data_IF_199670228078
#
_entry.id   IF_199670228078
#
_cell.length_a   1.000
_cell.length_b   1.000
_cell.length_c   1.000
_cell.angle_alpha   90.00
_cell.angle_beta   90.00
_cell.angle_gamma   90.00
#
_symmetry.space_group_name_H-M   'P 1'
#
loop_
_entity.id
_entity.type
_entity.pdbx_description
1 polymer ?
#
# COMPACT_ATOMS: atom_id res chain seq x y z
N UNK A 1 -19.60 10.17 -4.47
CA UNK A 1 -18.43 10.17 -3.44
C UNK A 1 -18.40 9.37 -2.82
N UNK A 2 -19.17 8.89 -1.88
CA UNK A 2 -19.50 7.97 -0.76
C UNK A 2 -19.61 6.81 -1.39
N UNK A 3 -20.28 6.16 -2.41
CA UNK A 3 -20.60 5.44 -3.07
C UNK A 3 -19.43 4.77 -4.27
N UNK A 4 -18.73 5.62 -4.24
CA UNK A 4 -16.78 5.33 -4.54
C UNK A 4 -15.90 4.88 -4.16
N UNK A 5 -15.71 5.54 -2.77
CA UNK A 5 -14.84 4.92 -1.37
C UNK A 5 -15.18 4.27 -0.96
N UNK A 6 -17.23 3.68 -0.81
CA UNK A 6 -17.39 2.19 -0.80
C UNK A 6 -16.52 1.42 -1.53
N UNK A 7 -16.78 1.68 -2.52
CA UNK A 7 -16.10 0.61 -4.07
C UNK A 7 -14.25 0.21 -3.92
N UNK A 8 -13.85 1.21 -4.02
CA UNK A 8 -12.36 1.12 -3.85
C UNK A 8 -12.33 0.58 -2.45
N UNK A 9 -12.61 0.87 -1.24
CA UNK A 9 -12.71 -0.08 -0.50
C UNK A 9 -12.41 -1.50 -0.32
N UNK A 10 -13.77 -1.94 -1.02
CA UNK A 10 -13.94 -3.25 -1.10
C UNK A 10 -12.96 -3.92 -2.16
N UNK A 11 -12.80 -3.45 -3.30
CA UNK A 11 -11.62 -3.56 -4.35
C UNK A 11 -10.20 -3.82 -3.27
N UNK A 12 -9.91 -3.26 -2.40
CA UNK A 12 -8.91 -3.22 -1.57
C UNK A 12 -9.09 -4.14 -0.35
N UNK A 13 -10.12 -4.54 -0.15
CA UNK A 13 -10.18 -6.03 0.60
C UNK A 13 -9.94 -7.08 -0.29
N UNK A 14 -10.54 -6.68 -1.51
CA UNK A 14 -9.96 -8.42 -2.25
C UNK A 14 -8.91 -8.59 -2.78
N UNK A 15 -7.34 -7.04 -2.75
CA UNK A 15 -6.51 -7.12 -2.85
C UNK A 15 -5.76 -8.32 -1.90
N UNK A 16 -6.29 -7.28 -0.36
CA UNK A 16 -5.82 -8.13 1.14
C UNK A 16 -5.98 -9.75 1.07
N UNK A 17 -6.96 -10.09 0.51
CA UNK A 17 -7.19 -11.33 0.55
C UNK A 17 -6.53 -12.26 -0.39
N UNK A 18 -6.14 -11.93 -1.59
CA UNK A 18 -6.01 -12.32 -2.66
C UNK A 18 -4.10 -12.41 -2.24
N UNK A 19 -3.77 -11.57 -1.55
CA UNK A 19 -1.98 -11.30 -1.45
C UNK A 19 -2.15 -12.92 -0.29
N UNK A 20 -3.36 -12.65 0.69
CA UNK A 20 -3.60 -13.38 1.77
C UNK A 20 -3.15 -15.10 1.47
N UNK A 21 -4.22 -14.97 0.34
CA UNK A 21 -4.19 -16.66 0.19
C UNK A 21 -2.76 -17.00 -0.98
N UNK A 22 -2.27 -16.16 -1.48
CA UNK A 22 -0.98 -16.72 -2.25
C UNK A 22 0.32 -16.75 -1.13
N UNK A 23 -0.01 -16.22 -0.04
CA UNK A 23 1.46 -16.20 0.55
C UNK A 23 1.16 -17.59 1.90
N UNK A 24 -0.04 -17.29 2.64
CA UNK A 24 -0.50 -18.45 3.62
C UNK A 24 -0.10 -19.75 4.01
N UNK A 25 0.12 -20.53 2.70
CA UNK A 25 0.70 -22.01 3.06
C UNK A 25 2.59 -21.87 3.07
N UNK A 26 3.07 -20.50 2.83
CA UNK A 26 4.13 -20.62 3.18
C UNK A 26 5.14 -19.99 4.40
N UNK A 27 3.74 -19.63 5.12
CA UNK A 27 3.98 -19.20 6.84
C UNK A 27 4.43 -21.07 7.59
N UNK A 28 5.36 -20.56 8.69
CA UNK A 28 5.76 -21.56 9.48
C UNK A 28 5.60 -23.18 9.33
N UNK A 29 5.66 -24.04 8.77
CA UNK A 29 5.80 -25.28 8.59
C UNK A 29 5.89 -26.00 9.72
N UNK A 30 7.04 -26.01 10.35
CA UNK A 30 6.55 -26.49 11.99
C UNK A 30 6.60 -26.15 12.84
N UNK A 31 5.83 -25.50 13.27
CA UNK A 31 4.90 -24.38 13.94
C UNK A 31 3.75 -25.62 14.79
N UNK A 32 3.77 -25.78 16.02
CA UNK A 32 2.46 -26.08 16.93
C UNK A 32 0.94 -25.66 15.75
N UNK A 33 0.11 -25.96 16.10
CA UNK A 33 -1.46 -25.22 15.74
C UNK A 33 -2.08 -24.53 16.03
N UNK A 34 -1.42 -23.71 17.10
CA UNK A 34 -1.70 -22.78 17.99
C UNK A 34 -0.91 -22.09 17.30
N UNK A 35 0.61 -21.70 17.09
CA UNK A 35 1.67 -20.83 16.72
C UNK A 35 1.10 -20.24 15.51
N UNK A 36 0.80 -21.54 14.41
CA UNK A 36 0.37 -21.33 13.12
C UNK A 36 -0.79 -20.54 12.78
N UNK A 37 -2.13 -20.83 13.68
CA UNK A 37 -2.99 -20.06 13.59
C UNK A 37 -3.16 -18.63 14.08
N UNK A 38 -2.07 -18.24 15.16
CA UNK A 38 -1.85 -16.99 15.71
C UNK A 38 -0.94 -16.26 14.08
N UNK A 39 -0.10 -17.17 13.65
CA UNK A 39 0.52 -16.52 12.74
C UNK A 39 -0.22 -15.96 11.16
N UNK A 40 -1.24 -16.77 10.95
CA UNK A 40 -1.62 -16.79 10.03
C UNK A 40 -3.13 -15.74 9.83
N UNK A 41 -3.25 -15.98 11.37
CA UNK A 41 -4.33 -13.95 11.93
C UNK A 41 -3.48 -12.97 11.75
N UNK A 42 -2.45 -13.36 11.82
CA UNK A 42 -1.75 -11.92 11.85
C UNK A 42 -1.22 -11.23 10.56
N UNK A 43 -0.64 -12.12 10.12
CA UNK A 43 -0.13 -12.27 8.11
C UNK A 43 -1.67 -11.75 7.85
N UNK A 44 -2.83 -12.24 7.70
CA UNK A 44 -4.10 -11.55 7.38
C UNK A 44 -4.24 -9.98 7.76
N UNK A 45 -4.54 -9.92 9.18
CA UNK A 45 -4.03 -8.48 9.70
C UNK A 45 -3.40 -7.32 8.73
N UNK A 46 -1.77 -7.31 8.69
CA UNK A 46 -1.23 -6.75 8.76
C UNK A 46 -1.41 -6.60 6.73
N UNK A 47 -2.25 -7.35 6.08
CA UNK A 47 -2.71 -7.34 4.73
C UNK A 47 -3.55 -6.78 4.57
N UNK A 48 -4.94 -6.87 5.34
CA UNK A 48 -5.93 -5.49 5.12
C UNK A 48 -5.77 -4.53 5.88
N UNK A 49 -4.76 -4.57 6.96
CA UNK A 49 -4.39 -3.02 7.74
C UNK A 49 -3.78 -2.10 6.84
N UNK A 50 -2.61 -2.74 5.96
CA UNK A 50 -1.40 -2.18 4.46
C UNK A 50 -2.84 -1.60 3.68
N UNK A 51 -3.86 -2.59 3.21
CA UNK A 51 -4.52 -2.23 2.20
C UNK A 51 -5.60 -1.33 2.28
N UNK A 52 -6.33 -1.04 3.57
CA UNK A 52 -7.06 -0.11 3.82
C UNK A 52 -5.82 1.20 4.05
N UNK A 53 -5.18 1.30 4.42
CA UNK A 53 -4.05 2.53 4.68
C UNK A 53 -4.08 2.85 3.40
N UNK A 54 -4.11 2.45 2.54
CA UNK A 54 -4.02 2.37 0.88
C UNK A 54 -4.93 2.91 0.29
N UNK A 55 -6.38 2.66 0.86
CA UNK A 55 -7.50 3.48 0.16
C UNK A 55 -7.94 4.14 1.15
N UNK A 56 -7.11 4.47 2.15
CA UNK A 56 -7.51 6.25 2.93
C UNK A 56 -6.33 6.73 2.69
N UNK A 57 -5.72 6.36 2.58
CA UNK A 57 -3.92 7.73 1.75
C UNK A 57 -3.43 7.43 1.23
N UNK A 58 -3.64 7.36 -0.26
CA UNK A 58 -2.96 6.23 -1.52
C UNK A 58 -1.96 7.24 -1.59
N UNK A 59 -1.85 8.88 -1.62
CA UNK A 59 -0.87 9.60 -2.28
C UNK A 59 -0.14 9.90 -1.07
N UNK A 60 -0.22 9.28 0.13
CA UNK A 60 1.29 9.68 1.27
C UNK A 60 1.95 8.17 1.73
N UNK A 61 1.19 7.18 1.39
CA UNK A 61 1.73 6.10 1.72
C UNK A 61 2.82 5.57 1.20
N UNK A 62 4.07 5.95 1.47
CA UNK A 62 5.19 5.37 0.96
C UNK A 62 5.50 4.00 0.87
N UNK A 63 5.85 3.39 -0.39
CA UNK A 63 6.42 2.04 -0.13
C UNK A 63 5.36 0.77 0.44
N UNK A 64 4.23 0.79 -0.01
CA UNK A 64 3.52 -0.33 0.49
C UNK A 64 3.39 -1.69 1.10
N UNK A 65 4.61 -2.21 -0.02
CA UNK A 65 5.17 -3.59 -0.47
C UNK A 65 5.95 -3.38 0.82
N UNK A 66 7.25 -2.84 0.89
CA UNK A 66 7.51 -2.90 1.65
C UNK A 66 7.66 -2.67 3.14
N UNK A 67 6.79 -2.11 3.25
CA UNK A 67 5.92 -1.98 4.87
C UNK A 67 5.46 -3.34 5.12
N UNK A 68 4.49 -3.90 4.25
CA UNK A 68 3.86 -4.66 4.41
C UNK A 68 4.52 -6.35 4.73
N UNK A 69 6.02 -6.01 4.03
CA UNK A 69 6.99 -7.25 3.74
C UNK A 69 7.67 -7.44 5.28
N UNK A 70 7.84 -6.16 5.20
CA UNK A 70 8.86 -5.86 6.96
C UNK A 70 7.74 -6.44 8.59
N UNK A 71 6.56 -6.03 8.25
CA UNK A 71 5.50 -6.58 9.31
C UNK A 71 5.42 -8.17 9.26
N UNK A 72 5.26 -8.91 7.98
CA UNK A 72 5.05 -10.13 8.27
C UNK A 72 6.07 -11.39 8.23
N UNK A 73 7.40 -10.21 7.77
CA UNK A 73 8.58 -11.29 7.27
C UNK A 73 8.81 -12.13 8.18
N UNK A 74 8.64 -12.33 9.77
CA UNK A 74 9.05 -13.57 10.81
C UNK A 74 8.41 -14.29 11.09
N UNK A 75 6.78 -14.27 10.15
CA UNK A 75 5.83 -15.68 9.74
C UNK A 75 6.73 -16.53 9.54
N UNK A 76 7.81 -16.58 8.36
CA UNK A 76 8.00 -17.35 7.28
C UNK A 76 9.74 -17.31 7.61
N UNK A 77 9.48 -18.81 7.29
CA UNK A 77 11.15 -19.33 7.60
C UNK A 77 11.85 -19.02 6.61
N UNK A 78 13.53 -18.44 6.79
CA UNK A 78 14.03 -17.37 5.89
C UNK A 78 14.57 -17.58 4.25
N UNK A 79 13.99 -19.61 4.62
CA UNK A 79 14.06 -19.83 2.49
C UNK A 79 13.00 -19.30 1.92
N UNK A 80 12.06 -19.11 2.51
CA UNK A 80 10.76 -18.73 1.64
C UNK A 80 9.95 -16.96 1.83
N UNK A 81 11.21 -16.38 2.51
CA UNK A 81 11.10 -14.60 2.41
C UNK A 81 11.56 -14.39 1.35
N UNK A 82 12.06 -14.84 0.66
CA UNK A 82 12.22 -13.99 -0.99
C UNK A 82 11.19 -14.26 -1.71
N UNK A 83 10.81 -15.56 -1.65
CA UNK A 83 9.34 -15.36 -2.50
C UNK A 83 8.49 -15.22 -1.92
N UNK A 84 8.03 -14.43 -0.38
CA UNK A 84 6.51 -13.96 0.16
C UNK A 84 7.51 -12.44 -0.64
N UNK A 85 8.65 -11.87 -0.60
CA UNK A 85 9.00 -10.67 -0.89
C UNK A 85 8.50 -10.42 -1.77
N UNK A 86 8.40 -11.26 -2.95
CA UNK A 86 8.53 -10.84 -4.77
C UNK A 86 6.95 -11.03 -4.52
N UNK A 87 6.09 -12.07 -4.38
CA UNK A 87 4.49 -11.99 -4.08
C UNK A 87 3.97 -10.77 -3.80
N UNK A 88 4.58 -10.69 -2.29
CA UNK A 88 4.21 -8.98 -2.14
C UNK A 88 4.36 -8.28 -2.84
N UNK A 89 5.31 -7.76 -3.28
CA UNK A 89 5.39 -6.78 -4.44
C UNK A 89 4.71 -6.80 -5.48
N UNK A 90 4.38 -7.89 -6.54
CA UNK A 90 3.60 -8.03 -7.31
C UNK A 90 2.68 -7.61 -7.15
N UNK A 91 1.28 -8.09 -5.95
CA UNK A 91 0.44 -7.78 -5.93
C UNK A 91 0.24 -6.50 -5.32
N UNK A 92 0.79 -6.04 -4.44
CA UNK A 92 0.92 -4.76 -4.02
C UNK A 92 1.03 -3.74 -5.02
N UNK A 93 1.78 -3.73 -5.83
CA UNK A 93 2.22 -2.81 -7.02
C UNK A 93 1.02 -3.16 -8.03
N UNK A 94 -0.02 -4.18 -7.99
CA UNK A 94 -0.77 -3.97 -8.68
C UNK A 94 -1.98 -3.28 -8.28
N UNK A 95 -2.09 -3.53 -7.01
CA UNK A 95 -3.25 -2.75 -5.89
C UNK A 95 -2.98 -0.87 -6.26
N UNK A 96 -1.62 -0.94 -6.37
CA UNK A 96 -1.54 0.70 -6.26
C UNK A 96 -1.78 1.05 -7.64
N UNK A 97 -1.73 0.42 -8.93
CA UNK A 97 -1.90 0.94 -9.82
C UNK A 97 -3.07 0.80 -10.25
N UNK A 98 -4.02 0.41 -9.86
CA UNK A 98 -5.62 0.24 -9.53
C UNK A 98 -5.64 1.85 -8.77
N UNK A 99 -5.34 1.46 -7.96
CA UNK A 99 -5.96 3.30 -7.25
C UNK A 99 -5.24 4.47 -8.04
N UNK A 100 -3.46 4.24 -8.62
CA UNK A 100 -3.60 5.64 -9.38
C UNK A 100 -3.94 5.51 -10.12
N UNK A 101 -4.81 4.48 -11.45
CA UNK A 101 -6.28 4.64 -12.32
C UNK A 101 -7.25 5.27 -11.95
N UNK A 102 -7.98 4.97 -10.65
CA UNK A 102 -9.02 5.43 -9.58
C UNK A 102 -8.49 7.44 -9.46
N UNK A 103 -7.51 7.28 -9.32
CA UNK A 103 -6.91 9.38 -8.38
C UNK A 103 -6.98 9.82 -10.08
N UNK A 104 -6.19 9.03 -11.09
CA UNK A 104 -6.15 9.72 -12.43
C UNK A 104 -7.70 9.91 -13.58
N UNK A 105 -8.62 8.88 -13.12
CA UNK A 105 -9.94 9.51 -13.34
C UNK A 105 -10.97 10.41 -12.70
N UNK A 106 -10.49 10.90 -11.41
CA UNK A 106 -10.70 11.98 -10.50
C UNK A 106 -12.29 11.13 -9.90
N UNK A 107 -12.04 9.74 -9.57
CA UNK A 107 -13.07 9.16 -8.67
C UNK A 107 -12.75 9.50 -6.67
N UNK A 108 -12.07 10.36 -6.88
CA UNK A 108 -11.62 10.48 -5.32
C UNK A 108 -11.43 11.90 -5.01
N UNK A 109 -11.16 13.02 -5.86
CA UNK A 109 -10.49 14.40 -5.63
C UNK A 109 -11.99 14.92 -6.57
N UNK A 110 -12.54 14.37 -7.42
CA UNK A 110 -12.96 15.48 -8.25
C UNK A 110 -12.15 15.57 -9.69
N UNK A 111 -10.84 15.25 -9.84
CA UNK A 111 -9.76 15.57 -10.61
C UNK A 111 -8.85 16.83 -10.74
N UNK A 112 -9.16 17.04 -8.96
CA UNK A 112 -8.48 18.43 -8.38
C UNK A 112 -6.73 17.85 -8.04
N UNK A 113 -5.30 17.37 -9.10
CA UNK A 113 -4.68 17.27 -8.54
C UNK A 113 -4.15 18.05 -7.31
N UNK A 114 -3.57 17.22 -6.18
CA UNK A 114 -2.87 17.84 -5.37
C UNK A 114 -1.40 17.33 -5.08
N UNK A 115 -0.65 18.29 -4.58
CA UNK A 115 0.87 18.40 -4.34
C UNK A 115 0.82 16.65 -2.81
N UNK A 116 1.69 16.12 -3.72
CA UNK A 116 2.47 14.94 -2.76
C UNK A 116 2.99 15.28 -1.76
N UNK A 117 3.04 16.14 -1.27
CA UNK A 117 4.01 16.61 0.18
C UNK A 117 3.32 16.91 0.96
N UNK A 118 3.67 16.38 2.77
CA UNK A 118 3.33 16.92 3.63
C UNK A 118 4.31 17.77 4.21
N UNK A 119 3.81 18.61 4.55
CA UNK A 119 4.50 19.75 5.75
C UNK A 119 4.55 19.14 7.05
N UNK A 120 5.82 20.33 7.17
CA UNK A 120 6.59 20.05 8.76
C UNK A 120 5.40 19.91 10.02
N UNK A 121 4.69 19.99 10.11
CA UNK A 121 3.46 19.42 10.69
C UNK A 121 2.69 18.08 10.73
N UNK A 122 3.08 17.15 9.24
CA UNK A 122 2.50 16.36 9.40
C UNK A 122 1.40 16.50 8.28
N UNK A 123 0.72 17.63 7.69
CA UNK A 123 -0.63 17.80 7.24
C UNK A 123 -0.40 17.57 5.44
N UNK A 124 -0.96 16.82 4.91
CA UNK A 124 -1.28 17.11 3.42
C UNK A 124 -1.47 18.47 2.71
N UNK A 125 0.16 18.67 1.43
CA UNK A 125 -0.23 20.35 1.39
C UNK A 125 -1.52 20.09 0.33
N UNK A 126 -2.30 21.54 0.46
CA UNK A 126 -3.30 21.55 -0.22
C UNK A 126 -3.23 22.18 -1.51
N UNK A 127 -1.70 22.67 -1.71
CA UNK A 127 -1.54 23.35 -3.01
C UNK A 127 -1.86 22.72 -4.32
N UNK A 128 -2.40 22.92 -5.42
CA UNK A 128 -2.36 22.36 -6.95
C UNK A 128 -1.42 22.06 -7.28
N UNK A 129 -0.46 21.15 -7.42
CA UNK A 129 1.17 20.89 -7.96
C UNK A 129 0.94 21.61 -9.69
N UNK A 130 2.43 21.69 -10.15
CA UNK A 130 2.70 22.35 -11.45
C UNK A 130 1.92 21.01 -12.81
N UNK A 131 1.81 21.51 -13.72
CA UNK A 131 1.03 20.67 -14.58
C UNK A 131 2.03 20.16 -14.68
N UNK A 132 2.02 18.36 -15.22
CA UNK A 132 2.81 17.27 -15.29
C UNK A 132 3.56 16.66 -14.25
N UNK A 133 3.29 17.53 -13.01
CA UNK A 133 4.13 17.11 -12.02
C UNK A 133 3.20 16.82 -10.80
N UNK A 134 4.37 16.27 -9.75
CA UNK A 134 3.52 15.39 -8.59
C UNK A 134 3.52 16.98 -7.28
N UNK A 135 4.30 17.90 -7.70
CA UNK A 135 4.58 18.78 -6.50
C UNK A 135 4.12 20.18 -6.62
N UNK A 136 3.54 21.02 -6.00
CA UNK A 136 3.51 22.12 -5.87
C UNK A 136 5.07 22.95 -6.27
N UNK A 137 5.19 24.40 -6.73
CA UNK A 137 6.13 25.32 -6.97
C UNK A 137 7.01 25.18 -5.50
N UNK A 138 6.57 25.39 -4.18
CA UNK A 138 7.00 25.37 -2.82
C UNK A 138 7.59 23.66 -2.72
N UNK A 139 7.32 22.84 -3.35
CA UNK A 139 7.55 21.38 -2.86
C UNK A 139 8.88 20.75 -4.39
N UNK A 140 8.95 21.47 -5.22
CA UNK A 140 9.73 21.06 -6.65
C UNK A 140 10.55 20.33 -6.44
N UNK A 141 11.26 20.63 -4.90
CA UNK A 141 12.44 20.22 -4.61
C UNK A 141 12.48 18.49 -3.84
N UNK A 142 11.32 18.40 -3.98
CA UNK A 142 11.04 16.85 -3.65
C UNK A 142 10.88 16.09 -4.57
N UNK A 143 10.82 16.58 -5.67
CA UNK A 143 10.69 15.60 -6.84
C UNK A 143 12.35 14.75 -7.33
N UNK A 144 13.12 15.84 -7.19
CA UNK A 144 14.76 15.85 -7.44
C UNK A 144 14.97 14.53 -6.23
N UNK A 145 14.41 14.46 -5.20
CA UNK A 145 15.13 13.35 -4.18
C UNK A 145 14.60 12.18 -4.22
N UNK A 146 13.61 11.70 -5.21
CA UNK A 146 13.09 10.25 -5.30
C UNK A 146 14.01 9.59 -6.66
N UNK A 147 15.09 10.23 -7.70
CA UNK A 147 15.66 9.95 -8.39
C UNK A 147 16.91 8.95 -7.63
N UNK A 148 17.40 9.35 -6.20
CA UNK A 148 18.76 9.12 -5.77
C UNK A 148 18.37 7.48 -4.95
N UNK A 149 17.32 6.84 -4.43
CA UNK A 149 16.93 5.45 -3.85
C UNK A 149 16.69 4.66 -4.52
#
# INVERSE_FOLDING_TARGET
MEAQTGHLRDCMYQYSRAIYRSIKDLIEPYADTGSRLEARRAVLDACETTMERLASDPLYFSKPDRALFQDIRRYFPITAQAQVAWTVQESVAAAVAFIEEQIESGALDGGVARCRATTRKGKPCQRTPLPERDYCPSHQHLEQSRVAA
#
